data_IF_984383079590
#
_entry.id   IF_984383079590
#
_cell.length_a   1.000
_cell.length_b   1.000
_cell.length_c   1.000
_cell.angle_alpha   90.00
_cell.angle_beta   90.00
_cell.angle_gamma   90.00
#
_symmetry.space_group_name_H-M   'P 1'
#
loop_
_entity.id
_entity.type
_entity.pdbx_description
1 polymer ?
#
# COMPACT_ATOMS: atom_id res chain seq x y z
N UNK A 1 -31.52 20.81 -20.93
CA UNK A 1 -31.07 19.92 -19.83
C UNK A 1 -31.14 18.35 -20.92
N UNK A 2 -30.05 18.12 -21.66
CA UNK A 2 -30.60 16.70 -22.39
C UNK A 2 -30.87 15.89 -21.31
N UNK A 3 -31.93 15.23 -21.16
CA UNK A 3 -32.26 13.44 -20.48
C UNK A 3 -31.53 12.70 -21.11
N UNK A 4 -30.55 12.32 -20.60
CA UNK A 4 -29.72 11.06 -21.12
C UNK A 4 -29.98 9.53 -21.01
N UNK A 5 -30.41 9.11 -21.82
CA UNK A 5 -30.85 8.00 -22.39
C UNK A 5 -31.05 7.15 -20.41
N UNK A 6 -31.87 6.08 -20.09
CA UNK A 6 -31.36 5.10 -19.01
C UNK A 6 -30.58 4.31 -19.77
N UNK A 7 -29.58 3.76 -18.63
CA UNK A 7 -28.96 2.19 -19.57
C UNK A 7 -29.34 1.76 -18.59
N UNK A 8 -28.84 0.49 -18.88
CA UNK A 8 -29.06 -1.01 -18.02
C UNK A 8 -27.54 -2.17 -18.65
N UNK A 9 -27.05 -2.53 -17.10
CA UNK A 9 -26.06 -3.58 -17.54
C UNK A 9 -26.70 -5.10 -16.94
N UNK A 10 -26.80 -5.77 -17.44
CA UNK A 10 -26.33 -7.46 -17.05
C UNK A 10 -25.29 -7.51 -16.31
N UNK A 11 -25.75 -8.37 -14.89
CA UNK A 11 -24.17 -9.04 -14.21
C UNK A 11 -24.54 -10.42 -14.26
N UNK A 12 -24.27 -11.30 -15.43
CA UNK A 12 -24.56 -12.52 -14.99
C UNK A 12 -24.13 -13.61 -13.95
N UNK A 13 -22.84 -13.03 -13.19
CA UNK A 13 -22.43 -13.90 -12.48
C UNK A 13 -23.29 -13.69 -10.91
N UNK A 14 -24.18 -13.15 -10.97
CA UNK A 14 -24.83 -12.51 -9.52
C UNK A 14 -26.42 -12.51 -9.88
N UNK A 15 -26.88 -13.07 -11.32
CA UNK A 15 -28.31 -12.90 -11.56
C UNK A 15 -28.82 -11.20 -11.36
N UNK A 16 -28.06 -10.61 -11.44
CA UNK A 16 -28.41 -9.47 -11.25
C UNK A 16 -28.63 -8.17 -12.56
N UNK A 17 -29.54 -6.95 -12.50
CA UNK A 17 -29.33 -6.14 -13.43
C UNK A 17 -29.10 -4.41 -12.63
N UNK A 18 -28.09 -3.85 -13.57
CA UNK A 18 -27.54 -2.09 -12.82
C UNK A 18 -28.33 -1.75 -13.28
N UNK A 19 -29.03 -0.86 -13.21
CA UNK A 19 -30.36 0.11 -13.89
C UNK A 19 -29.83 1.77 -13.70
N UNK A 20 -29.45 2.66 -14.12
CA UNK A 20 -29.45 4.22 -14.18
C UNK A 20 -30.79 4.69 -14.25
N UNK A 21 -30.89 6.13 -12.95
CA UNK A 21 -31.79 6.65 -13.09
C UNK A 21 -33.23 6.31 -12.98
N UNK A 22 -33.14 5.26 -12.09
CA UNK A 22 -34.82 4.69 -12.08
C UNK A 22 -35.41 5.75 -11.23
N UNK A 23 -36.69 5.71 -11.74
CA UNK A 23 -37.84 7.14 -10.53
C UNK A 23 -38.60 6.15 -9.33
N UNK A 24 -38.47 6.46 -8.47
CA UNK A 24 -39.04 6.40 -7.28
C UNK A 24 -40.01 5.83 -7.03
N UNK A 25 -40.75 6.60 -7.77
CA UNK A 25 -42.41 5.86 -8.25
C UNK A 25 -42.38 4.60 -8.93
N UNK A 26 -41.26 3.96 -9.92
CA UNK A 26 -41.23 3.01 -10.36
C UNK A 26 -40.64 1.62 -9.66
N UNK A 27 -40.24 2.27 -8.42
CA UNK A 27 -39.52 1.02 -7.54
C UNK A 27 -40.83 -0.57 -7.23
N UNK A 28 -41.61 0.27 -6.90
CA UNK A 28 -42.77 -0.75 -6.44
C UNK A 28 -42.97 -1.96 -7.28
N UNK A 29 -43.18 -1.30 -8.76
CA UNK A 29 -43.31 -2.20 -10.22
C UNK A 29 -42.69 -2.69 -10.47
N UNK A 30 -41.22 -2.33 -10.53
CA UNK A 30 -40.19 -3.43 -10.12
C UNK A 30 -40.03 -4.35 -9.19
N UNK A 31 -40.19 -4.39 -8.42
CA UNK A 31 -40.35 -5.13 -6.84
C UNK A 31 -41.15 -6.19 -7.12
N UNK A 32 -42.16 -5.83 -8.22
CA UNK A 32 -43.47 -6.90 -8.09
C UNK A 32 -43.26 -7.73 -9.53
N UNK A 33 -42.47 -7.33 -10.36
CA UNK A 33 -41.62 -8.40 -11.38
C UNK A 33 -41.35 -9.49 -10.43
N UNK A 34 -41.93 -10.72 -11.39
CA UNK A 34 -41.62 -11.94 -11.49
C UNK A 34 -40.02 -12.46 -11.72
N UNK A 35 -39.15 -12.52 -10.01
CA UNK A 35 -37.86 -12.97 -10.18
C UNK A 35 -37.20 -11.93 -9.41
N UNK A 36 -37.73 -10.51 -9.25
CA UNK A 36 -37.03 -9.73 -8.55
C UNK A 36 -37.40 -10.23 -7.06
N UNK A 37 -36.00 -10.36 -6.79
CA UNK A 37 -35.79 -10.51 -5.07
C UNK A 37 -35.58 -9.75 -4.19
N UNK A 38 -34.72 -8.55 -4.65
CA UNK A 38 -34.35 -7.24 -3.86
C UNK A 38 -34.03 -6.17 -4.90
N UNK A 39 -33.75 -5.01 -4.45
CA UNK A 39 -33.74 -3.58 -5.24
C UNK A 39 -33.05 -3.06 -3.67
N UNK A 40 -31.88 -3.27 -4.14
CA UNK A 40 -30.30 -1.95 -3.69
C UNK A 40 -30.38 -0.81 -4.49
N UNK A 41 -29.86 0.48 -3.54
CA UNK A 41 -29.56 1.35 -3.78
C UNK A 41 -27.99 1.66 -4.75
N UNK A 42 -27.65 1.76 -5.76
CA UNK A 42 -26.09 1.97 -5.85
C UNK A 42 -25.30 2.97 -4.93
N UNK A 43 -24.42 2.37 -4.42
CA UNK A 43 -23.85 3.63 -3.32
C UNK A 43 -22.71 3.93 -3.76
N UNK A 44 -22.68 5.23 -3.69
CA UNK A 44 -21.29 5.68 -4.05
C UNK A 44 -19.87 5.34 -3.67
N UNK A 45 -19.14 4.53 -4.24
CA UNK A 45 -17.71 4.06 -3.90
C UNK A 45 -17.48 5.26 -4.12
N UNK A 46 -16.40 5.67 -2.71
CA UNK A 46 -15.59 6.70 -2.44
C UNK A 46 -14.04 5.51 -2.34
N UNK A 47 -13.16 6.22 -2.35
CA UNK A 47 -11.36 5.54 -1.56
C UNK A 47 -12.09 5.97 -0.34
N UNK A 48 -11.20 4.87 0.66
CA UNK A 48 -11.46 4.72 2.03
C UNK A 48 -10.40 4.50 2.57
N UNK A 49 -9.18 5.41 2.12
CA UNK A 49 -7.59 6.00 2.96
C UNK A 49 -8.26 6.57 3.92
N UNK A 50 -9.01 7.54 3.68
CA UNK A 50 -9.75 8.55 4.84
C UNK A 50 -10.23 8.27 5.81
N UNK A 51 -10.57 6.99 5.95
CA UNK A 51 -11.35 6.43 7.44
C UNK A 51 -10.68 5.38 7.50
N UNK A 52 -9.85 4.75 7.28
CA UNK A 52 -9.39 3.21 7.90
C UNK A 52 -8.71 3.27 8.77
N UNK A 53 -6.82 4.51 8.58
CA UNK A 53 -6.66 4.95 9.99
C UNK A 53 -7.29 5.39 11.35
N UNK A 54 -8.14 5.64 10.67
CA UNK A 54 -9.19 5.79 11.96
C UNK A 54 -10.01 5.10 12.42
N UNK A 55 -10.58 4.29 11.40
CA UNK A 55 -11.29 2.97 11.70
C UNK A 55 -10.48 2.05 12.65
N UNK A 56 -9.47 1.62 12.27
CA UNK A 56 -8.19 1.16 13.06
C UNK A 56 -7.61 1.96 14.27
N UNK A 57 -8.03 3.28 14.64
CA UNK A 57 -7.77 3.58 16.07
C UNK A 57 -5.98 4.13 15.96
N UNK A 58 -5.62 4.03 14.42
CA UNK A 58 -4.41 4.74 14.23
C UNK A 58 -3.95 6.23 14.16
N UNK A 59 -5.01 6.68 13.81
CA UNK A 59 -5.18 8.42 13.69
C UNK A 59 -6.72 8.59 14.74
N UNK A 60 -6.53 9.72 15.64
CA UNK A 60 -7.58 10.67 15.81
C UNK A 60 -8.99 10.21 15.53
N UNK A 61 -9.91 10.14 15.95
CA UNK A 61 -11.58 10.19 15.42
C UNK A 61 -12.55 10.82 16.28
N UNK A 62 -13.62 11.08 15.78
CA UNK A 62 -14.41 11.70 16.47
C UNK A 62 -15.57 10.57 17.58
N UNK A 63 -15.17 9.31 17.02
CA UNK A 63 -15.88 7.96 17.46
C UNK A 63 -14.88 7.18 18.74
N UNK A 64 -13.58 7.21 18.74
CA UNK A 64 -12.51 7.06 20.06
C UNK A 64 -11.72 7.64 20.36
N UNK A 65 -11.94 7.78 21.30
CA UNK A 65 -11.04 8.52 22.66
C UNK A 65 -9.91 8.77 22.66
N UNK A 66 -9.47 7.56 22.09
CA UNK A 66 -7.84 7.43 22.14
C UNK A 66 -7.44 6.60 20.93
N UNK A 67 -6.28 7.32 20.02
CA UNK A 67 -6.00 6.50 19.08
C UNK A 67 -4.18 6.13 19.37
N UNK A 68 -3.51 5.44 18.60
CA UNK A 68 -2.19 5.13 19.02
C UNK A 68 -1.40 6.57 18.89
N UNK A 69 -1.70 7.28 17.46
CA UNK A 69 -1.00 8.62 17.66
C UNK A 69 -1.10 9.82 18.47
N UNK A 70 -2.33 9.70 19.13
CA UNK A 70 -2.64 10.91 20.46
C UNK A 70 -1.92 10.34 21.90
N UNK A 71 -1.10 8.73 21.60
CA UNK A 71 -0.34 8.19 22.68
C UNK A 71 0.76 8.03 22.57
N UNK A 72 1.38 9.09 21.02
CA UNK A 72 2.66 8.91 20.83
C UNK A 72 3.43 7.91 19.84
N UNK A 73 2.60 6.99 19.92
CA UNK A 73 2.84 5.69 18.75
C UNK A 73 2.37 5.91 17.33
N UNK A 74 3.83 7.32 16.93
CA UNK A 74 3.82 6.98 15.11
C UNK A 74 4.45 6.06 14.39
N UNK A 75 5.26 5.17 14.93
CA UNK A 75 6.26 4.64 14.29
C UNK A 75 7.48 5.24 14.45
N UNK A 76 7.67 6.58 15.23
CA UNK A 76 9.34 7.10 15.57
C UNK A 76 10.59 5.44 15.75
N UNK A 77 11.67 5.64 14.86
CA UNK A 77 12.53 4.61 15.00
C UNK A 77 11.89 3.02 14.20
N UNK A 78 11.01 3.31 13.65
CA UNK A 78 10.74 1.81 13.05
C UNK A 78 10.95 2.00 11.31
N UNK A 79 11.53 0.76 10.73
CA UNK A 79 11.70 1.00 8.87
C UNK A 79 11.29 0.27 9.09
N UNK A 80 9.98 0.39 7.87
CA UNK A 80 9.17 0.14 7.26
C UNK A 80 9.56 -0.23 5.86
N UNK A 81 9.90 -1.21 4.82
CA UNK A 81 10.13 -1.72 3.64
C UNK A 81 8.92 -1.97 2.94
N UNK A 82 8.72 -1.35 2.08
CA UNK A 82 7.53 -1.60 0.67
C UNK A 82 8.11 -2.27 -0.36
N UNK A 83 7.80 -3.29 -0.25
CA UNK A 83 8.04 -4.12 -1.61
C UNK A 83 7.08 -3.89 -2.24
N UNK A 84 7.31 -2.91 -3.85
CA UNK A 84 6.46 -2.80 -4.82
C UNK A 84 6.67 -2.45 -6.32
N UNK A 85 5.61 -1.61 -6.92
CA UNK A 85 6.27 -0.92 -7.80
C UNK A 85 7.65 0.20 -7.80
N UNK A 86 7.80 0.40 -6.75
CA UNK A 86 8.81 1.32 -6.55
C UNK A 86 7.75 2.77 -5.56
N UNK A 87 8.73 3.92 -4.74
CA UNK A 87 8.16 4.55 -4.64
C UNK A 87 8.50 5.99 -4.50
N UNK A 88 7.81 6.47 -5.43
CA UNK A 88 8.29 8.28 -5.04
C UNK A 88 8.26 9.11 -4.03
N UNK A 89 9.53 8.72 -3.26
CA UNK A 89 9.63 9.16 -2.01
C UNK A 89 9.52 10.92 -2.17
N UNK A 90 9.60 11.75 -3.43
CA UNK A 90 9.65 12.74 -3.67
C UNK A 90 7.72 13.39 -3.14
N UNK A 91 7.42 12.74 -3.12
CA UNK A 91 6.03 12.80 -2.82
C UNK A 91 5.98 13.59 -1.41
N UNK A 92 4.95 14.42 -1.60
CA UNK A 92 4.64 15.59 -0.26
C UNK A 92 4.47 14.61 1.03
N UNK A 93 3.30 13.79 0.69
CA UNK A 93 3.00 13.12 2.04
C UNK A 93 3.65 11.99 2.05
N UNK A 94 5.01 11.96 1.77
CA UNK A 94 6.40 11.10 2.35
C UNK A 94 7.24 11.57 2.48
N UNK A 95 7.17 13.38 2.78
CA UNK A 95 7.95 14.27 3.96
C UNK A 95 8.08 13.64 5.10
N UNK A 96 8.94 14.27 5.88
CA UNK A 96 9.07 13.88 6.93
C UNK A 96 8.29 14.51 7.80
N UNK A 97 8.24 13.22 9.31
CA UNK A 97 7.28 13.76 10.42
C UNK A 97 7.16 15.30 10.93
N UNK A 98 7.91 15.90 10.97
CA UNK A 98 8.51 16.62 11.82
C UNK A 98 8.99 17.85 11.05
N UNK A 99 9.26 17.70 9.69
CA UNK A 99 9.72 18.99 8.85
C UNK A 99 8.41 18.91 7.77
N UNK A 100 7.11 18.86 7.77
CA UNK A 100 6.27 18.86 6.50
C UNK A 100 5.92 19.57 5.50
N UNK A 101 6.78 21.12 5.90
CA UNK A 101 6.84 22.23 5.16
C UNK A 101 7.95 22.01 4.01
N UNK A 102 9.25 21.32 4.30
CA UNK A 102 9.67 21.12 3.56
C UNK A 102 9.48 20.62 1.78
N UNK A 103 10.24 21.31 1.07
CA UNK A 103 9.76 20.63 0.12
C UNK A 103 10.80 19.60 -0.65
N UNK A 104 10.14 18.45 -0.93
CA UNK A 104 10.48 17.10 -1.49
C UNK A 104 11.52 16.94 -2.34
N UNK A 105 11.46 18.27 -3.28
CA UNK A 105 11.64 18.45 -4.64
C UNK A 105 12.67 18.72 -5.05
N UNK A 106 13.43 18.84 -3.31
CA UNK A 106 14.70 19.53 -3.30
C UNK A 106 15.83 18.09 -3.00
N UNK A 107 15.83 17.46 -4.03
CA UNK A 107 17.23 16.91 -3.59
C UNK A 107 18.29 17.49 -2.70
N UNK A 108 18.54 17.68 -1.62
CA UNK A 108 19.20 18.17 -0.78
C UNK A 108 20.07 17.21 -0.23
N UNK A 109 21.36 16.82 -1.01
CA UNK A 109 22.19 15.32 -0.38
C UNK A 109 23.08 15.85 0.98
N UNK A 110 22.51 17.51 1.48
CA UNK A 110 23.02 17.72 2.99
C UNK A 110 21.98 17.12 3.76
N UNK A 111 21.01 17.09 3.66
CA UNK A 111 19.83 16.83 4.77
C UNK A 111 18.84 15.80 4.91
N UNK A 112 19.86 14.55 4.81
CA UNK A 112 19.78 13.40 4.87
C UNK A 112 19.08 12.90 6.08
N UNK A 113 19.13 13.62 7.25
CA UNK A 113 19.18 13.61 8.47
C UNK A 113 17.50 14.09 8.56
N UNK A 114 16.74 13.97 7.45
CA UNK A 114 15.76 14.59 7.40
C UNK A 114 14.67 13.93 6.70
N UNK A 115 15.04 13.04 6.06
CA UNK A 115 14.36 12.60 4.97
C UNK A 115 13.93 11.01 5.57
N UNK A 116 12.25 10.90 5.39
CA UNK A 116 11.97 9.39 5.90
C UNK A 116 12.56 8.26 4.85
N UNK A 117 12.82 8.91 3.51
CA UNK A 117 13.22 7.59 2.67
C UNK A 117 14.78 7.44 3.49
N UNK A 118 15.21 6.07 3.66
CA UNK A 118 16.78 5.62 4.31
C UNK A 118 17.51 4.88 3.36
N UNK A 119 16.85 4.63 2.23
CA UNK A 119 17.63 3.93 0.96
C UNK A 119 16.32 3.00 0.39
N UNK A 120 17.07 2.28 -0.61
CA UNK A 120 16.11 1.28 -1.54
C UNK A 120 16.97 0.19 -2.67
N UNK A 121 16.28 -0.22 -2.88
CA UNK A 121 16.68 -1.42 -4.23
C UNK A 121 16.02 -1.61 -5.30
N UNK A 122 16.40 -1.15 -6.50
CA UNK A 122 15.21 -2.11 -7.33
C UNK A 122 15.74 -3.35 -8.14
N UNK A 123 15.06 -4.47 -7.73
CA UNK A 123 15.54 -5.65 -8.35
C UNK A 123 14.84 -5.68 -9.62
N UNK A 124 14.54 -5.04 -9.75
CA UNK A 124 13.65 -4.91 -11.64
C UNK A 124 14.61 -4.80 -12.54
N UNK A 125 16.14 -4.02 -12.24
CA UNK A 125 16.98 -3.78 -12.83
C UNK A 125 18.10 -4.53 -13.18
N UNK A 126 18.75 -4.62 -14.31
CA UNK A 126 19.75 -5.60 -14.47
C UNK A 126 21.04 -4.81 -13.96
N UNK A 127 21.09 -3.26 -13.92
CA UNK A 127 22.06 -2.55 -13.11
C UNK A 127 21.47 -1.99 -11.65
N UNK A 128 21.19 -3.04 -11.11
CA UNK A 128 20.68 -3.02 -9.83
C UNK A 128 21.83 -2.82 -8.65
N UNK A 129 22.19 -1.76 -7.77
CA UNK A 129 22.45 -1.73 -6.62
C UNK A 129 22.76 -2.39 -5.39
N UNK A 130 23.02 -3.13 -5.07
CA UNK A 130 22.56 -3.55 -3.47
C UNK A 130 23.21 -3.24 -2.07
N UNK A 131 23.62 -2.37 -2.24
CA UNK A 131 24.49 -1.73 -1.43
C UNK A 131 23.61 -0.55 -0.49
N UNK A 132 21.91 -0.97 -0.81
CA UNK A 132 21.06 0.40 -0.55
C UNK A 132 20.87 1.96 -0.77
N UNK A 133 21.94 1.96 -1.87
CA UNK A 133 21.71 3.48 -2.07
C UNK A 133 20.80 4.05 -3.27
N UNK A 134 20.08 2.64 -4.02
CA UNK A 134 19.58 2.88 -4.82
C UNK A 134 18.06 3.26 -4.56
N UNK A 135 17.74 4.56 -5.28
CA UNK A 135 16.17 5.24 -5.44
C UNK A 135 15.38 5.11 -6.50
N UNK A 136 14.75 3.49 -6.24
CA UNK A 136 14.08 3.01 -7.36
C UNK A 136 12.75 3.72 -7.68
N UNK A 137 12.49 4.71 -8.41
CA UNK A 137 10.96 5.59 -8.73
C UNK A 137 9.98 4.45 -9.39
N UNK A 138 8.74 5.08 -8.98
CA UNK A 138 7.67 4.90 -8.54
C UNK A 138 6.59 5.26 -9.98
N UNK A 139 7.24 4.54 -11.31
CA UNK A 139 6.54 4.64 -12.52
C UNK A 139 5.24 4.42 -13.14
N UNK A 140 4.53 3.61 -11.87
CA UNK A 140 3.12 3.37 -11.30
C UNK A 140 2.08 3.78 -11.06
N UNK A 141 2.68 4.08 -9.67
CA UNK A 141 2.09 4.43 -8.63
C UNK A 141 0.93 4.10 -7.52
N UNK A 142 1.30 2.86 -7.48
CA UNK A 142 0.35 1.61 -6.12
C UNK A 142 1.62 1.40 -5.35
N UNK A 143 2.96 1.54 -5.14
CA UNK A 143 4.07 1.63 -4.49
C UNK A 143 4.03 2.51 -3.46
N UNK A 144 4.07 4.08 -4.35
CA UNK A 144 3.75 5.24 -3.20
C UNK A 144 2.38 5.07 -2.55
N UNK A 145 1.53 4.64 -3.46
CA UNK A 145 0.02 4.96 -2.57
C UNK A 145 0.27 4.31 -0.91
N UNK A 146 1.23 2.97 -1.42
CA UNK A 146 1.05 1.52 -0.81
C UNK A 146 1.64 2.32 0.72
N UNK A 147 2.98 3.22 0.32
CA UNK A 147 4.02 3.92 1.10
C UNK A 147 2.88 5.11 2.17
N UNK A 148 2.31 5.34 1.28
CA UNK A 148 1.68 6.74 1.64
C UNK A 148 0.16 5.81 2.87
N UNK A 149 -0.05 5.25 2.42
CA UNK A 149 -1.33 4.04 3.85
C UNK A 149 -0.34 3.55 5.09
N UNK A 150 0.76 3.28 4.65
CA UNK A 150 1.40 2.84 5.80
C UNK A 150 2.24 3.78 6.51
N UNK A 151 2.89 4.55 5.98
CA UNK A 151 4.04 5.89 6.66
C UNK A 151 3.46 7.22 6.22
N UNK A 152 3.00 7.51 5.24
CA UNK A 152 2.45 8.83 5.05
C UNK A 152 2.30 10.15 5.74
N UNK A 153 2.82 11.04 5.60
CA UNK A 153 2.91 12.34 6.55
C UNK A 153 1.64 13.01 6.56
N UNK A 154 0.95 12.88 5.47
CA UNK A 154 -0.40 13.50 5.01
C UNK A 154 0.19 15.20 4.44
N UNK A 155 1.01 15.30 3.96
CA UNK A 155 1.40 16.84 3.14
C UNK A 155 1.46 17.70 4.65
N UNK A 156 1.32 18.87 4.34
CA UNK A 156 1.27 20.04 5.59
C UNK A 156 0.33 19.84 6.09
N UNK A 157 -0.88 19.86 5.71
CA UNK A 157 -2.40 19.70 5.81
C UNK A 157 -2.24 18.71 7.10
N UNK A 158 -1.81 17.36 6.99
CA UNK A 158 -1.93 16.07 8.03
C UNK A 158 -3.00 15.48 7.69
N UNK A 159 -4.09 15.67 6.73
CA UNK A 159 -5.47 15.16 6.42
C UNK A 159 -5.22 13.60 6.35
N UNK A 160 -4.84 12.96 5.24
CA UNK A 160 -4.46 11.88 4.80
C UNK A 160 -3.24 11.23 5.42
N UNK A 161 -2.73 11.01 6.53
CA UNK A 161 -1.48 10.41 7.20
C UNK A 161 -1.91 8.87 6.85
N UNK A 162 -0.45 8.19 7.16
CA UNK A 162 -0.90 6.78 7.11
C UNK A 162 -0.45 6.43 8.36
N UNK A 163 -0.75 5.07 8.55
CA UNK A 163 -0.80 4.54 10.35
C UNK A 163 0.50 4.91 11.26
N UNK A 164 1.36 4.47 10.32
CA UNK A 164 2.84 5.00 11.45
C UNK A 164 3.54 6.25 10.73
N UNK A 165 3.06 7.63 10.42
CA UNK A 165 3.59 8.27 10.19
C UNK A 165 5.02 8.93 10.40
N UNK A 166 5.31 8.64 11.68
CA UNK A 166 7.12 9.03 11.85
C UNK A 166 8.03 7.60 11.53
N UNK A 167 7.19 6.60 10.66
CA UNK A 167 8.15 5.36 10.23
C UNK A 167 9.65 5.72 9.06
N UNK A 168 10.52 5.43 9.27
CA UNK A 168 10.94 5.50 7.92
C UNK A 168 10.68 4.41 6.97
N UNK A 169 11.50 5.03 5.35
CA UNK A 169 11.11 4.12 4.21
C UNK A 169 12.51 3.30 3.85
N UNK A 170 11.93 2.12 4.21
CA UNK A 170 12.90 1.25 2.83
C UNK A 170 12.28 0.98 1.72
N UNK A 171 12.27 1.49 0.25
CA UNK A 171 11.84 1.20 -1.04
C UNK A 171 12.74 0.18 -1.70
N UNK A 172 11.51 -1.00 -1.67
CA UNK A 172 12.11 -2.45 -2.73
C UNK A 172 11.47 -2.19 -4.08
N UNK A 173 11.88 -1.73 -5.16
CA UNK A 173 10.80 -2.52 -6.13
C UNK A 173 11.12 -3.88 -6.81
N UNK A 174 10.19 -3.81 -6.28
CA UNK A 174 9.96 -5.76 -7.26
C UNK A 174 9.05 -6.33 -8.13
N UNK A 175 8.10 -4.88 -8.55
CA UNK A 175 7.06 -5.02 -9.47
C UNK A 175 7.55 -3.44 -10.94
N UNK A 176 7.14 -4.18 -11.78
CA UNK A 176 7.63 -3.13 -13.02
C UNK A 176 6.50 -2.02 -13.37
N UNK A 177 7.24 -0.53 -13.84
CA UNK A 177 6.53 0.44 -14.10
C UNK A 177 4.90 0.00 -14.91
N UNK A 178 4.63 -1.12 -15.23
CA UNK A 178 3.34 -1.65 -15.41
C UNK A 178 2.92 -2.50 -14.79
N UNK A 179 3.35 -2.76 -13.40
CA UNK A 179 2.50 -3.51 -12.19
C UNK A 179 2.40 -4.84 -11.81
N UNK A 180 3.48 -5.50 -13.44
CA UNK A 180 3.52 -6.72 -13.08
C UNK A 180 5.23 -7.21 -12.78
N UNK A 181 5.06 -8.14 -12.36
CA UNK A 181 6.18 -9.16 -11.93
C UNK A 181 6.51 -10.49 -12.36
N UNK A 182 8.01 -10.92 -12.12
CA UNK A 182 8.17 -12.37 -12.19
C UNK A 182 8.97 -12.69 -10.81
N UNK A 183 8.57 -13.97 -10.54
CA UNK A 183 8.91 -14.75 -9.19
C UNK A 183 10.52 -14.33 -8.73
N UNK A 184 11.37 -13.86 -9.73
CA UNK A 184 12.50 -13.50 -9.88
C UNK A 184 12.65 -12.11 -9.09
N UNK A 185 12.11 -11.74 -9.22
CA UNK A 185 11.98 -10.11 -8.76
C UNK A 185 11.61 -10.04 -7.51
N UNK A 186 10.35 -10.58 -7.01
CA UNK A 186 10.26 -10.77 -5.83
C UNK A 186 11.23 -11.47 -5.18
N UNK A 187 11.60 -12.62 -5.57
CA UNK A 187 12.34 -13.45 -4.64
C UNK A 187 14.12 -12.60 -4.14
N UNK A 188 14.53 -11.72 -5.34
CA UNK A 188 15.67 -11.03 -4.97
C UNK A 188 15.25 -9.87 -4.23
N UNK A 189 13.49 -9.00 -4.28
CA UNK A 189 13.89 -8.46 -3.38
C UNK A 189 13.76 -8.45 -2.01
N UNK A 190 12.64 -9.71 -1.60
CA UNK A 190 12.33 -10.42 -0.24
C UNK A 190 13.99 -10.60 -0.18
N UNK A 191 14.79 -11.70 -0.59
CA UNK A 191 16.10 -11.86 -0.10
C UNK A 191 17.15 -10.46 0.46
N UNK A 192 16.85 -9.59 -0.46
CA UNK A 192 17.60 -8.32 -0.32
C UNK A 192 16.88 -7.57 1.14
N UNK A 193 15.77 -7.62 1.66
CA UNK A 193 15.37 -7.18 2.75
C UNK A 193 15.95 -8.21 3.99
N UNK A 194 15.51 -9.49 3.70
CA UNK A 194 16.82 -10.02 5.16
C UNK A 194 17.86 -9.84 4.56
N UNK A 195 19.19 -9.52 4.00
CA UNK A 195 20.44 -9.08 3.75
C UNK A 195 20.57 -8.14 4.60
N UNK A 196 19.64 -7.34 4.66
CA UNK A 196 19.51 -6.02 5.19
C UNK A 196 18.85 -5.80 6.19
N UNK A 197 18.07 -6.93 6.93
CA UNK A 197 17.52 -7.10 8.02
C UNK A 197 18.20 -6.04 9.51
N UNK A 198 19.38 -5.97 9.83
CA UNK A 198 20.44 -5.26 10.95
C UNK A 198 20.89 -4.48 10.34
N UNK A 199 20.78 -3.32 8.88
CA UNK A 199 21.51 -2.84 8.66
C UNK A 199 21.18 -1.26 9.05
N UNK A 200 22.13 -0.64 9.29
CA UNK A 200 22.40 0.84 10.23
C UNK A 200 22.20 1.82 8.61
N UNK A 201 21.23 2.36 8.73
CA UNK A 201 20.88 2.97 7.39
C UNK A 201 21.38 4.80 7.63
N UNK A 202 22.30 4.83 8.45
CA UNK A 202 22.90 5.76 8.82
C UNK A 202 22.10 7.30 9.53
N UNK A 203 20.94 7.28 9.29
CA UNK A 203 20.23 8.09 10.11
C UNK A 203 20.15 8.42 11.55
N UNK A 204 20.82 9.44 12.06
CA UNK A 204 20.30 9.89 13.18
C UNK A 204 20.51 8.54 14.42
N UNK A 205 21.07 7.56 14.63
CA UNK A 205 20.78 6.28 15.32
C UNK A 205 19.64 5.52 15.30
N UNK A 206 18.78 6.44 14.68
CA UNK A 206 16.74 6.09 14.84
C UNK A 206 17.18 5.09 13.71
N UNK A 207 17.08 5.04 12.63
CA UNK A 207 16.97 4.12 11.78
C UNK A 207 17.57 2.95 11.20
N UNK A 208 17.67 1.74 12.30
CA UNK A 208 18.24 0.58 12.48
C UNK A 208 17.37 -0.59 12.09
N UNK A 209 18.18 -1.22 10.97
CA UNK A 209 17.35 -2.50 10.10
C UNK A 209 16.16 -2.22 9.44
N UNK A 210 15.69 -3.36 9.44
CA UNK A 210 14.14 -3.69 8.74
C UNK A 210 13.19 -4.26 9.82
N UNK A 211 11.77 -3.77 10.47
CA UNK A 211 11.13 -4.50 11.10
C UNK A 211 9.81 -4.63 10.76
N UNK A 212 9.74 -3.92 9.77
CA UNK A 212 8.36 -4.72 8.82
C UNK A 212 8.57 -4.83 7.08
N UNK A 213 8.32 -5.84 6.67
CA UNK A 213 7.88 -5.90 5.23
C UNK A 213 6.39 -5.97 4.96
N UNK A 214 6.16 -4.84 3.73
CA UNK A 214 5.00 -4.65 3.24
C UNK A 214 4.90 -5.46 2.30
N UNK A 215 4.24 -5.87 1.65
CA UNK A 215 4.02 -7.03 -0.13
C UNK A 215 2.33 -7.07 -0.53
N UNK A 216 1.93 -5.74 -1.13
CA UNK A 216 0.73 -5.46 -1.71
C UNK A 216 0.55 -6.39 -2.89
N UNK A 217 1.20 -7.31 -3.14
CA UNK A 217 1.17 -8.24 -4.22
C UNK A 217 0.60 -9.76 -4.37
N UNK A 218 0.40 -10.40 -5.69
CA UNK A 218 0.25 -11.46 -5.39
C UNK A 218 0.62 -12.55 -6.41
N UNK A 219 0.35 -13.49 -7.08
CA UNK A 219 0.50 -14.26 -8.11
C UNK A 219 -1.13 -15.02 -7.77
N UNK A 220 -1.96 -14.85 -9.22
CA UNK A 220 -3.35 -15.42 -9.29
C UNK A 220 -2.99 -16.84 -9.41
N UNK A 221 -3.62 -18.23 -8.93
CA UNK A 221 -4.00 -19.02 -9.49
C UNK A 221 -4.14 -19.44 -10.95
N UNK A 222 -3.77 -19.89 -11.70
CA UNK A 222 -4.64 -20.37 -12.95
C UNK A 222 -5.86 -20.42 -13.11
N UNK A 223 -6.60 -19.85 -13.86
CA UNK A 223 -8.02 -20.49 -13.95
C UNK A 223 -8.42 -21.77 -14.74
N UNK A 224 -7.62 -22.09 -15.12
CA UNK A 224 -7.68 -23.46 -15.73
C UNK A 224 -7.06 -24.58 -14.93
N UNK A 225 -6.69 -24.33 -13.39
CA UNK A 225 -6.38 -25.50 -12.50
C UNK A 225 -7.95 -25.16 -11.51
N UNK A 226 -8.63 -25.63 -11.39
CA UNK A 226 -9.56 -25.16 -10.29
C UNK A 226 -9.08 -26.15 -9.26
N UNK A 227 -8.20 -27.26 -8.89
CA UNK A 227 -7.54 -27.76 -7.96
C UNK A 227 -6.39 -27.00 -7.52
N UNK A 228 -6.07 -25.94 -7.83
CA UNK A 228 -4.65 -25.18 -7.61
C UNK A 228 -5.42 -24.70 -6.42
N UNK A 229 -5.11 -24.87 -5.19
CA UNK A 229 -4.87 -24.78 -3.41
C UNK A 229 -4.50 -23.37 -3.53
N UNK A 230 -3.47 -23.10 -4.24
CA UNK A 230 -2.34 -21.75 -3.71
C UNK A 230 -1.12 -22.60 -3.30
N UNK A 231 -0.58 -21.70 -3.17
CA UNK A 231 1.02 -22.44 -2.52
C UNK A 231 0.64 -22.58 -1.07
N UNK A 232 1.21 -24.05 -0.80
CA UNK A 232 1.07 -24.31 0.20
C UNK A 232 2.13 -24.37 1.43
N UNK A 233 2.87 -23.00 0.96
CA UNK A 233 3.64 -22.41 1.60
C UNK A 233 5.43 -22.87 1.73
N UNK A 234 5.79 -24.19 0.25
CA UNK A 234 6.74 -24.37 -0.09
C UNK A 234 7.43 -24.30 -0.79
N UNK A 235 6.74 -22.91 -1.73
CA UNK A 235 7.40 -22.05 -2.88
C UNK A 235 8.60 -21.15 -2.59
N UNK A 236 9.72 -20.57 -2.96
CA UNK A 236 10.34 -19.62 -2.84
C UNK A 236 10.36 -18.68 -1.92
N UNK A 237 8.68 -17.89 -2.36
CA UNK A 237 8.71 -16.69 -1.90
C UNK A 237 8.20 -16.82 -0.07
N UNK A 238 7.21 -18.21 -0.03
CA UNK A 238 6.60 -18.27 1.30
C UNK A 238 8.03 -18.96 1.89
N UNK A 239 8.92 -19.56 1.49
CA UNK A 239 9.99 -20.02 2.83
C UNK A 239 11.14 -18.62 2.99
N UNK A 240 11.10 -17.27 1.90
CA UNK A 240 12.20 -16.19 2.64
C UNK A 240 10.84 -15.50 3.29
N UNK A 241 9.52 -15.32 2.74
CA UNK A 241 9.01 -14.81 4.03
C UNK A 241 9.20 -15.66 5.49
N UNK A 242 8.98 -16.75 5.35
CA UNK A 242 9.24 -17.67 6.70
C UNK A 242 10.74 -17.02 7.53
N UNK A 243 11.51 -17.03 6.53
CA UNK A 243 13.11 -16.57 7.07
C UNK A 243 13.49 -15.57 7.47
N UNK A 244 12.78 -14.28 6.76
CA UNK A 244 12.71 -13.30 6.92
C UNK A 244 11.36 -13.27 8.70
N UNK A 245 10.45 -13.59 8.69
CA UNK A 245 9.62 -13.56 10.15
C UNK A 245 10.61 -14.37 11.09
N UNK A 246 10.74 -15.74 11.12
CA UNK A 246 11.66 -16.17 12.60
C UNK A 246 12.88 -15.98 12.34
N UNK A 247 13.67 -16.01 11.40
CA UNK A 247 15.58 -16.11 11.66
C UNK A 247 15.63 -14.34 11.85
N UNK A 248 14.94 -13.34 11.01
CA UNK A 248 15.31 -12.08 11.06
C UNK A 248 14.14 -11.02 11.79
N UNK A 249 13.20 -11.64 12.45
CA UNK A 249 12.00 -10.98 13.47
C UNK A 249 11.58 -9.56 12.52
N UNK A 250 11.77 -9.92 10.97
CA UNK A 250 10.73 -8.91 10.25
C UNK A 250 9.23 -9.12 10.44
N UNK A 251 8.53 -8.34 10.74
CA UNK A 251 7.13 -8.82 10.47
C UNK A 251 6.15 -8.57 9.05
N UNK A 252 5.84 -9.51 8.25
CA UNK A 252 6.01 -9.49 6.83
C UNK A 252 4.49 -9.31 6.78
N UNK A 253 3.69 -8.48 5.98
CA UNK A 253 2.40 -8.03 5.82
C UNK A 253 2.23 -8.53 4.05
N UNK A 254 0.60 -9.11 4.14
CA UNK A 254 1.13 -9.72 2.67
C UNK A 254 -0.43 -9.20 2.25
#
# INVERSE_FOLDING_TARGET
GEQGDAWFQIMDSIDSIVVDKVPVSALMDIYHLEGVVVIEMQNVMVPFNDVASRATRSLPSDVYSASAYERDYTGDGVVIAILDTGVDNEHRSLNDFDDIDDDPDVDNPTSYDDHKWVGGFDATSTASNPDGTQDPDDGQGHGTHVAGSALGTGDASRVHMGTAPGAYLVDIKVLTDVGGTNSEYSLNGIQWMINNAEKDWGHNSSAQGIQIGSMSFGSVSSPLNPDDEGDNGTGGEARLVNNATIDQNIVCVI
#
